data_IF_922087945511
#
_entry.id   IF_922087945511
#
_cell.length_a   1.000
_cell.length_b   1.000
_cell.length_c   1.000
_cell.angle_alpha   90.00
_cell.angle_beta   90.00
_cell.angle_gamma   90.00
#
_symmetry.space_group_name_H-M   'P 1'
#
loop_
_entity.id
_entity.type
_entity.pdbx_description
1 polymer ?
#
# COMPACT_ATOMS: atom_id res chain seq x y z
N UNK A 1 18.53 -15.56 -2.63
CA UNK A 1 17.01 -16.00 -1.73
C UNK A 1 15.95 -14.85 -2.73
N UNK A 2 16.02 -13.63 -2.73
CA UNK A 2 14.90 -12.80 -3.07
C UNK A 2 14.49 -12.82 -4.77
N UNK A 3 15.30 -13.10 -5.90
CA UNK A 3 15.31 -13.26 -6.77
C UNK A 3 15.04 -15.08 -7.58
N UNK A 4 15.17 -16.09 -6.53
CA UNK A 4 14.48 -17.60 -6.84
C UNK A 4 12.57 -17.42 -6.55
N UNK A 5 13.02 -16.66 -5.53
CA UNK A 5 11.35 -16.43 -4.55
C UNK A 5 10.14 -15.76 -5.87
N UNK A 6 10.90 -14.74 -6.33
CA UNK A 6 9.95 -13.89 -8.04
C UNK A 6 10.09 -15.20 -8.78
N UNK A 7 10.99 -16.11 -9.39
CA UNK A 7 10.76 -17.31 -9.99
C UNK A 7 9.68 -18.24 -9.93
N UNK A 8 9.61 -18.55 -8.59
CA UNK A 8 9.18 -19.92 -7.92
C UNK A 8 7.48 -19.34 -8.20
N UNK A 9 7.37 -17.68 -7.80
CA UNK A 9 6.07 -17.41 -7.31
C UNK A 9 5.84 -16.82 -8.92
N UNK A 10 6.59 -16.96 -10.54
CA UNK A 10 6.28 -16.17 -11.31
C UNK A 10 6.04 -14.78 -11.14
N UNK A 11 6.58 -13.92 -10.49
CA UNK A 11 6.30 -12.68 -9.77
C UNK A 11 7.83 -12.10 -10.81
N UNK A 12 6.84 -11.17 -12.27
CA UNK A 12 8.00 -10.25 -12.48
C UNK A 12 8.54 -9.16 -12.02
N UNK A 13 9.44 -8.82 -11.41
CA UNK A 13 10.45 -7.84 -10.95
C UNK A 13 10.19 -6.73 -11.90
N UNK A 14 9.70 -5.72 -11.44
CA UNK A 14 9.84 -4.51 -12.55
C UNK A 14 10.62 -3.31 -11.56
N UNK A 15 11.65 -2.98 -12.21
CA UNK A 15 12.74 -1.84 -11.54
C UNK A 15 12.46 -0.56 -12.08
N UNK A 16 12.38 0.57 -10.71
CA UNK A 16 12.58 2.15 -11.48
C UNK A 16 13.51 2.66 -11.94
N UNK A 17 13.65 3.24 -12.84
CA UNK A 17 14.89 3.60 -13.04
C UNK A 17 15.97 5.08 -12.24
N UNK A 18 17.17 4.15 -11.66
CA UNK A 18 17.72 5.77 -11.07
C UNK A 18 17.31 7.49 -11.34
N UNK A 19 17.08 7.89 -10.21
CA UNK A 19 16.65 9.01 -10.92
C UNK A 19 15.68 9.46 -11.27
N UNK A 20 14.58 8.68 -11.23
CA UNK A 20 12.67 8.71 -11.65
C UNK A 20 12.09 8.45 -10.41
N UNK A 21 12.18 9.28 -9.44
CA UNK A 21 11.09 9.59 -7.85
C UNK A 21 9.51 9.18 -8.38
N UNK A 22 9.22 9.25 -9.78
CA UNK A 22 7.90 9.31 -9.98
C UNK A 22 7.12 7.69 -10.24
N UNK A 23 7.89 7.06 -10.53
CA UNK A 23 7.74 5.72 -9.81
C UNK A 23 7.27 5.09 -8.53
N UNK A 24 8.32 5.47 -7.92
CA UNK A 24 8.20 4.65 -6.74
C UNK A 24 7.25 5.71 -5.45
N UNK A 25 7.03 7.06 -5.76
CA UNK A 25 6.30 8.03 -4.82
C UNK A 25 5.28 7.45 -4.09
N UNK A 26 4.29 6.52 -4.68
CA UNK A 26 3.42 5.76 -3.83
C UNK A 26 3.72 5.02 -2.94
N UNK A 27 4.92 3.98 -2.93
CA UNK A 27 5.38 3.50 -2.03
C UNK A 27 5.89 4.22 -0.71
N UNK A 28 7.01 5.31 -1.08
CA UNK A 28 7.61 6.61 -0.55
C UNK A 28 6.06 7.04 0.52
N UNK A 29 5.36 7.53 -0.40
CA UNK A 29 4.34 8.19 0.80
C UNK A 29 3.56 7.15 1.43
N UNK A 30 3.44 6.02 0.81
CA UNK A 30 2.82 5.11 2.24
C UNK A 30 3.22 4.82 3.42
N UNK A 31 4.50 4.63 3.24
CA UNK A 31 5.95 4.64 4.36
C UNK A 31 5.54 5.93 5.19
N UNK A 32 6.05 7.55 4.52
CA UNK A 32 5.46 7.91 5.14
C UNK A 32 4.08 8.38 6.27
N UNK A 33 3.13 8.00 5.15
CA UNK A 33 1.55 7.80 6.04
C UNK A 33 1.98 7.11 7.33
N UNK A 34 2.84 5.71 7.18
CA UNK A 34 2.73 4.89 8.16
C UNK A 34 3.18 5.33 9.12
N UNK A 35 4.81 5.67 9.19
CA UNK A 35 5.76 6.41 9.98
C UNK A 35 4.73 7.27 10.88
N UNK A 36 4.05 8.38 10.63
CA UNK A 36 3.10 9.31 10.86
C UNK A 36 2.40 9.06 11.79
N UNK A 37 1.47 7.90 11.58
CA UNK A 37 0.64 7.23 12.51
C UNK A 37 1.26 6.56 12.97
N UNK A 38 2.50 5.29 13.15
CA UNK A 38 3.12 4.71 14.15
C UNK A 38 3.33 5.31 15.68
N UNK A 39 3.27 6.37 16.43
CA UNK A 39 3.60 7.01 17.70
C UNK A 39 2.14 7.00 17.73
N UNK A 40 0.98 6.73 17.03
CA UNK A 40 -0.45 6.67 17.80
C UNK A 40 -0.75 5.48 18.20
N UNK A 41 0.35 3.89 17.86
CA UNK A 41 -0.21 3.14 17.76
C UNK A 41 0.92 1.75 18.65
N UNK A 42 0.63 0.97 19.78
CA UNK A 42 1.75 0.34 20.44
C UNK A 42 2.56 -0.70 19.27
N UNK A 43 1.88 -1.08 18.15
CA UNK A 43 2.48 -1.96 17.06
C UNK A 43 2.53 -1.25 15.63
N UNK A 44 3.16 -1.91 14.49
CA UNK A 44 3.16 -1.82 13.31
C UNK A 44 1.87 -2.54 12.82
N UNK A 45 1.37 -3.78 13.46
CA UNK A 45 0.72 -4.28 12.61
C UNK A 45 -0.84 -3.12 13.39
N UNK A 46 -1.03 -2.85 14.37
CA UNK A 46 -1.97 -2.12 14.50
C UNK A 46 -2.45 -0.61 13.90
N UNK A 47 -1.23 -0.34 13.49
CA UNK A 47 -0.93 0.96 12.61
C UNK A 47 -1.59 0.23 11.43
N UNK A 48 -0.90 -0.58 10.89
CA UNK A 48 -1.78 -1.30 9.19
C UNK A 48 -3.05 -1.34 9.09
N UNK A 49 -3.51 -2.52 10.16
CA UNK A 49 -4.71 -2.43 10.49
C UNK A 49 -5.54 -1.55 10.59
N UNK A 50 -5.56 0.05 11.04
CA UNK A 50 -6.09 0.87 11.28
C UNK A 50 -5.86 1.63 10.17
N UNK A 51 -4.96 1.58 9.32
CA UNK A 51 -5.04 2.16 7.72
C UNK A 51 -5.57 1.32 6.44
N UNK A 52 -5.40 0.34 6.79
CA UNK A 52 -6.41 -0.59 6.06
C UNK A 52 -8.10 -0.74 5.80
N UNK A 53 -8.47 -0.63 7.32
CA UNK A 53 -9.87 -1.08 7.44
C UNK A 53 -10.23 0.55 8.54
N UNK A 54 -9.59 1.29 8.96
CA UNK A 54 -10.71 1.86 9.65
C UNK A 54 -10.32 3.67 9.18
N UNK A 55 -9.16 3.51 8.29
CA UNK A 55 -9.36 4.89 7.82
C UNK A 55 -10.32 4.97 6.36
N UNK A 56 -10.83 5.66 5.95
CA UNK A 56 -11.52 5.93 4.68
C UNK A 56 -10.42 7.19 3.71
N UNK A 57 -10.73 7.03 2.36
CA UNK A 57 -9.15 8.40 1.85
C UNK A 57 -10.56 8.87 0.80
N UNK A 58 -10.33 9.78 0.75
CA UNK A 58 -10.91 10.84 -0.45
C UNK A 58 -10.40 10.47 -1.60
N UNK A 59 -9.09 10.04 -1.79
CA UNK A 59 -8.20 9.30 -2.99
C UNK A 59 -9.07 8.64 -3.77
N UNK A 60 -9.53 7.59 -2.96
CA UNK A 60 -10.28 6.00 -2.98
C UNK A 60 -12.09 6.42 -3.11
N UNK A 61 -12.26 7.20 -3.47
CA UNK A 61 -13.60 7.55 -3.65
C UNK A 61 -14.52 6.96 -4.74
N UNK A 62 -15.54 5.93 -4.67
CA UNK A 62 -16.45 5.70 -5.79
C UNK A 62 -17.95 5.39 -5.63
N UNK A 63 -18.45 6.67 -6.14
CA UNK A 63 -20.28 6.79 -5.20
C UNK A 63 -19.99 6.69 -3.49
N UNK A 64 -19.00 6.47 -2.89
CA UNK A 64 -18.78 6.76 -1.38
C UNK A 64 -17.37 6.39 -0.89
N UNK A 65 -16.27 7.07 0.31
CA UNK A 65 -15.65 6.94 0.50
C UNK A 65 -14.89 5.49 0.97
N UNK A 66 -13.74 5.32 0.34
CA UNK A 66 -14.26 3.53 0.57
C UNK A 66 -12.24 3.83 1.57
N UNK A 67 -12.35 2.49 2.08
CA UNK A 67 -11.23 2.06 2.96
C UNK A 67 -9.92 1.59 2.07
N UNK A 68 -8.93 1.45 2.34
CA UNK A 68 -7.86 0.74 0.85
C UNK A 68 -8.37 -0.61 1.38
N UNK A 69 -8.58 -1.30 1.63
CA UNK A 69 -9.15 -2.72 1.90
C UNK A 69 -10.14 -3.00 1.25
N UNK A 70 -11.48 -2.01 1.08
CA UNK A 70 -12.66 -2.18 0.73
C UNK A 70 -12.48 -1.68 -1.32
N UNK A 71 -11.47 -1.00 -1.40
CA UNK A 71 -11.35 -0.30 -2.75
C UNK A 71 -10.19 -1.58 -3.38
N UNK A 72 -9.87 -2.21 -2.65
CA UNK A 72 -9.13 -3.20 -2.79
C UNK A 72 -9.85 -4.50 -3.09
N UNK A 73 -10.87 -5.10 -2.52
CA UNK A 73 -11.83 -6.30 -3.01
C UNK A 73 -12.80 -5.72 -3.99
N UNK A 74 -13.11 -4.45 -4.23
CA UNK A 74 -13.66 -4.28 -5.22
C UNK A 74 -12.71 -4.36 -6.33
N UNK A 75 -11.74 -3.89 -6.28
CA UNK A 75 -11.11 -4.28 -7.75
C UNK A 75 -10.79 -5.45 -8.32
N UNK A 76 -11.03 -6.51 -6.80
CA UNK A 76 -10.18 -7.81 -7.33
C UNK A 76 -11.67 -8.60 -8.40
N UNK A 77 -13.17 -7.78 -7.69
CA UNK A 77 -14.12 -8.67 -8.45
C UNK A 77 -14.46 -8.24 -9.85
N UNK A 78 -13.83 -7.06 -10.23
CA UNK A 78 -13.68 -6.52 -11.80
C UNK A 78 -12.34 -7.83 -12.60
#
# INVERSE_FOLDING_TARGET
>A
MFQRTLEEYKIKHIRARVKHPQSNGKAERLVQTLKRHKPHFKTWEKTTLFYNFKRPHMSLYNNHTRTPSQAFMDKMRK
#
